data_IF_044854051017
#
_entry.id   IF_044854051017
#
_cell.length_a   1.000
_cell.length_b   1.000
_cell.length_c   1.000
_cell.angle_alpha   90.00
_cell.angle_beta   90.00
_cell.angle_gamma   90.00
#
_symmetry.space_group_name_H-M   'P 1'
#
loop_
_entity.id
_entity.type
_entity.pdbx_description
1 polymer ?
#
# COMPACT_ATOMS: atom_id res chain seq x y z
N UNK A 1 -7.57 -14.35 17.67
CA UNK A 1 -7.31 -13.57 16.16
C UNK A 1 -8.88 -12.23 16.08
N UNK A 2 -8.11 -11.09 15.66
CA UNK A 2 -9.26 -10.41 15.04
C UNK A 2 -9.96 -10.54 14.04
N UNK A 3 -11.36 -11.02 13.61
CA UNK A 3 -11.25 -11.11 12.49
C UNK A 3 -11.42 -10.39 11.31
N UNK A 4 -10.88 -10.48 9.62
CA UNK A 4 -10.02 -9.61 8.94
C UNK A 4 -11.28 -9.45 8.06
N UNK A 5 -11.80 -7.80 7.84
CA UNK A 5 -12.72 -6.89 7.24
C UNK A 5 -12.55 -7.53 5.82
N UNK A 6 -13.71 -8.06 4.95
CA UNK A 6 -13.34 -8.49 3.94
C UNK A 6 -13.55 -7.52 2.83
N UNK A 7 -12.60 -7.64 1.76
CA UNK A 7 -12.58 -6.99 0.77
C UNK A 7 -11.71 -7.82 -0.25
N UNK A 8 -12.75 -8.60 -0.67
CA UNK A 8 -12.48 -9.52 -2.17
C UNK A 8 -12.28 -8.81 -3.08
N UNK A 9 -13.12 -8.68 -3.41
CA UNK A 9 -13.42 -7.40 -4.84
C UNK A 9 -12.70 -5.80 -4.95
N UNK A 10 -11.75 -6.15 -4.04
CA UNK A 10 -10.88 -4.62 -3.80
C UNK A 10 -8.90 -5.38 -4.55
N UNK A 11 -8.54 -4.92 -5.48
CA UNK A 11 -6.94 -5.56 -5.26
C UNK A 11 -6.41 -4.00 -5.14
N UNK A 12 -5.59 -3.69 -4.58
CA UNK A 12 -4.77 -2.84 -3.99
C UNK A 12 -3.11 -2.69 -4.71
N UNK A 13 -2.77 -1.90 -5.59
CA UNK A 13 -1.74 -2.25 -7.24
C UNK A 13 -0.97 -1.31 -6.36
N UNK A 14 0.43 -1.65 -6.56
CA UNK A 14 1.51 -0.88 -5.55
C UNK A 14 2.97 -1.13 -6.50
N UNK A 15 3.33 -0.28 -7.02
CA UNK A 15 4.61 0.50 -7.86
C UNK A 15 5.46 0.59 -6.92
N UNK A 16 7.03 -0.23 -7.33
CA UNK A 16 8.38 0.13 -6.47
C UNK A 16 9.43 0.29 -7.50
N UNK A 17 10.32 1.08 -7.42
CA UNK A 17 11.83 0.53 -7.75
C UNK A 17 12.50 0.59 -6.22
N UNK A 18 13.21 -0.93 -6.24
CA UNK A 18 13.67 -0.64 -4.56
C UNK A 18 14.96 -0.24 -4.84
N UNK A 19 15.62 0.64 -4.36
CA UNK A 19 16.50 1.33 -4.47
C UNK A 19 17.02 1.84 -2.60
N UNK A 20 16.12 1.25 -1.93
CA UNK A 20 17.22 1.81 -0.43
C UNK A 20 16.13 0.72 0.66
N UNK A 21 17.10 0.69 1.56
CA UNK A 21 16.37 -0.20 2.90
C UNK A 21 15.15 0.64 3.30
N UNK A 22 14.76 1.57 3.36
CA UNK A 22 13.86 2.01 3.95
C UNK A 22 12.75 1.58 2.76
N UNK A 23 12.68 2.01 1.81
CA UNK A 23 11.93 1.64 0.40
C UNK A 23 11.48 0.16 0.70
N UNK A 24 12.49 -0.91 0.75
CA UNK A 24 11.92 -2.19 1.44
C UNK A 24 11.11 -2.41 2.98
N UNK A 25 11.55 -1.79 4.02
CA UNK A 25 10.80 -1.88 4.86
C UNK A 25 9.89 -0.73 5.06
N UNK A 26 9.44 0.26 4.41
CA UNK A 26 7.64 0.53 4.01
C UNK A 26 6.78 -0.48 3.43
N UNK A 27 7.61 -0.86 2.03
CA UNK A 27 6.54 -2.04 1.24
C UNK A 27 6.27 -3.05 1.91
N UNK A 28 6.63 -3.64 2.76
CA UNK A 28 6.80 -4.67 3.95
C UNK A 28 5.46 -4.04 5.02
N UNK A 29 5.81 -3.15 5.78
CA UNK A 29 4.92 -2.71 6.64
C UNK A 29 3.41 -2.41 5.99
N UNK A 30 3.39 -2.07 4.84
CA UNK A 30 2.27 -1.63 4.00
C UNK A 30 1.46 -2.98 3.51
N UNK A 31 1.53 -3.70 3.01
CA UNK A 31 1.36 -4.87 3.11
C UNK A 31 1.03 -6.11 4.17
N UNK A 32 2.13 -5.61 5.29
CA UNK A 32 1.75 -6.11 6.56
C UNK A 32 0.58 -5.81 7.02
N UNK A 33 0.22 -4.31 7.08
CA UNK A 33 -0.72 -3.90 7.57
C UNK A 33 -2.46 -4.14 6.87
N UNK A 34 -2.38 -4.29 5.46
CA UNK A 34 -3.43 -4.48 4.81
C UNK A 34 -3.66 -5.74 5.21
N UNK A 35 -2.86 -6.87 4.65
CA UNK A 35 -2.82 -8.55 5.21
C UNK A 35 -3.12 -8.06 6.84
N UNK A 36 -2.78 -7.56 7.47
CA UNK A 36 -3.15 -7.93 9.20
C UNK A 36 -4.85 -7.41 9.47
N UNK A 37 -5.51 -6.43 8.13
CA UNK A 37 -6.71 -5.82 8.85
C UNK A 37 -7.96 -6.27 7.83
N UNK A 38 -7.45 -6.72 6.66
CA UNK A 38 -7.93 -7.21 4.86
C UNK A 38 -7.95 -8.60 4.88
N UNK A 39 -8.92 -9.02 4.21
CA UNK A 39 -8.92 -10.08 3.02
C UNK A 39 -9.08 -9.15 1.61
N UNK A 40 -7.97 -8.95 1.64
CA UNK A 40 -8.23 -8.23 -0.12
C UNK A 40 -6.95 -8.80 -0.94
N UNK A 41 -6.94 -8.57 -2.49
CA UNK A 41 -6.04 -8.88 -3.36
C UNK A 41 -4.59 -7.39 -3.41
N UNK A 42 -4.09 -7.80 -3.21
CA UNK A 42 -2.42 -7.09 -3.56
C UNK A 42 -1.98 -7.20 -4.57
N UNK A 43 -1.60 -6.43 -5.34
CA UNK A 43 -0.95 -6.60 -6.75
C UNK A 43 0.66 -5.51 -6.70
N UNK A 44 1.92 -6.32 -6.62
CA UNK A 44 3.16 -5.22 -6.21
C UNK A 44 4.22 -5.62 -7.34
N UNK A 45 4.52 -4.69 -8.44
CA UNK A 45 4.97 -4.32 -9.63
C UNK A 45 6.60 -3.58 -9.01
N UNK A 46 7.74 -4.42 -9.04
CA UNK A 46 9.05 -4.00 -8.88
C UNK A 46 9.14 -3.65 -10.24
N UNK A 47 9.74 -2.57 -10.47
CA UNK A 47 10.67 -1.32 -11.32
C UNK A 47 11.60 -1.23 -12.05
N UNK A 48 12.61 -2.30 -11.54
CA UNK A 48 14.01 -2.10 -11.53
C UNK A 48 14.65 -2.75 -12.92
N UNK A 49 16.21 -1.65 -12.76
CA UNK A 49 16.96 -2.58 -13.98
C UNK A 49 17.90 -4.50 -13.70
N UNK A 50 17.28 -4.68 -12.30
CA UNK A 50 18.09 -5.70 -11.92
C UNK A 50 16.97 -6.30 -10.44
N UNK A 51 16.95 -7.73 -11.17
CA UNK A 51 15.68 -8.36 -10.29
C UNK A 51 16.73 -9.15 -9.14
N UNK A 52 16.58 -8.66 -8.05
CA UNK A 52 17.34 -8.96 -7.05
C UNK A 52 16.76 -10.52 -6.09
N UNK A 53 15.88 -10.55 -6.28
CA UNK A 53 14.97 -11.76 -5.55
C UNK A 53 14.82 -11.79 -4.37
N UNK A 54 15.16 -10.26 -3.41
CA UNK A 54 14.76 -10.96 -2.02
C UNK A 54 13.03 -9.62 -2.19
N UNK A 55 12.77 -9.00 -3.00
CA UNK A 55 11.13 -8.78 -2.05
C UNK A 55 10.31 -10.09 -2.26
N UNK A 56 10.15 -10.99 -3.68
CA UNK A 56 9.57 -11.86 -3.98
C UNK A 56 9.21 -12.55 -2.74
N UNK A 57 10.60 -12.89 -2.19
CA UNK A 57 10.84 -13.92 -1.31
C UNK A 57 10.06 -13.59 0.24
N UNK A 58 10.09 -12.02 0.36
CA UNK A 58 9.76 -11.49 1.81
C UNK A 58 7.92 -11.16 1.22
N UNK A 59 7.61 -11.27 0.38
CA UNK A 59 6.29 -11.59 -0.30
C UNK A 59 5.96 -12.59 -0.47
N UNK A 60 6.20 -13.48 -0.46
CA UNK A 60 5.92 -14.87 -0.48
C UNK A 60 4.74 -14.90 0.34
N UNK A 61 3.47 -14.84 -0.13
CA UNK A 61 2.19 -14.64 0.66
C UNK A 61 1.17 -15.16 -0.67
N UNK A 62 0.11 -16.13 -0.56
CA UNK A 62 -0.44 -16.36 -1.06
C UNK A 62 -1.61 -15.27 -1.93
N UNK A 63 -1.93 -14.20 -1.05
CA UNK A 63 -2.62 -13.02 -1.47
C UNK A 63 -1.84 -11.73 -2.37
N UNK A 64 -0.32 -12.24 -2.12
CA UNK A 64 0.31 -11.44 -3.07
C UNK A 64 0.78 -11.64 -4.26
N UNK A 65 0.53 -10.79 -4.98
CA UNK A 65 0.98 -11.23 -6.42
C UNK A 65 1.93 -10.41 -6.91
N UNK A 66 3.74 -10.79 -6.86
CA UNK A 66 4.53 -10.48 -7.49
C UNK A 66 4.87 -9.84 -8.98
N UNK A 67 5.00 -8.91 -9.49
CA UNK A 67 5.56 -8.71 -10.68
C UNK A 67 7.05 -8.25 -11.11
N UNK A 68 8.00 -8.27 -11.24
CA UNK A 68 9.63 -7.92 -11.85
C UNK A 68 9.05 -7.30 -13.38
N UNK A 69 9.10 -6.51 -13.50
CA UNK A 69 9.45 -5.78 -14.92
C UNK A 69 10.97 -4.57 -14.85
N UNK A 70 11.70 -5.36 -15.73
CA UNK A 70 12.86 -4.97 -16.24
C UNK A 70 12.58 -3.48 -16.51
N UNK A 71 13.55 -2.15 -16.02
CA UNK A 71 13.68 -0.95 -16.54
C UNK A 71 14.49 0.00 -16.21
N UNK A 72 15.31 0.25 -16.92
CA UNK A 72 16.45 0.71 -16.95
C UNK A 72 16.38 2.13 -17.11
N UNK A 73 15.45 2.57 -17.42
CA UNK A 73 14.88 4.42 -17.33
C UNK A 73 15.83 4.31 -16.26
N UNK A 74 16.45 6.01 -15.61
CA UNK A 74 16.62 6.37 -14.04
C UNK A 74 15.33 7.11 -14.03
N UNK A 75 14.03 7.21 -14.65
CA UNK A 75 12.96 7.60 -13.86
C UNK A 75 11.87 7.10 -14.35
N UNK A 76 11.36 6.49 -13.12
CA UNK A 76 10.12 5.44 -12.96
C UNK A 76 8.86 6.26 -14.01
N UNK A 77 8.42 5.57 -14.75
CA UNK A 77 7.66 6.40 -15.44
C UNK A 77 6.02 5.49 -14.31
N UNK A 78 6.11 6.00 -13.50
CA UNK A 78 4.91 5.78 -12.37
C UNK A 78 3.48 4.96 -13.51
N UNK A 79 3.41 6.67 -13.71
CA UNK A 79 1.68 6.40 -14.43
C UNK A 79 1.54 5.19 -15.87
N UNK A 80 2.59 4.98 -16.28
CA UNK A 80 2.43 4.18 -17.46
C UNK A 80 2.47 2.88 -17.08
N UNK A 81 3.36 2.29 -16.10
CA UNK A 81 3.04 0.88 -15.41
C UNK A 81 1.73 0.79 -14.36
N UNK A 82 1.23 2.09 -13.42
CA UNK A 82 -0.11 2.00 -12.81
C UNK A 82 -0.78 1.73 -13.91
N UNK A 83 -1.31 2.51 -15.10
CA UNK A 83 -2.09 2.12 -15.87
C UNK A 83 -2.49 0.54 -16.62
N UNK A 84 -0.74 0.03 -16.95
CA UNK A 84 -1.12 -1.61 -17.25
C UNK A 84 -1.40 -2.46 -16.23
N UNK A 85 -1.00 -1.90 -14.62
CA UNK A 85 -1.65 -2.78 -13.35
C UNK A 85 -3.20 -2.69 -13.38
N UNK A 86 -3.64 -1.58 -13.27
CA UNK A 86 -5.31 -1.18 -13.30
C UNK A 86 -5.99 -2.19 -14.89
N UNK A 87 -5.28 -2.42 -15.76
CA UNK A 87 -5.72 -3.08 -16.91
C UNK A 87 -5.84 -4.46 -16.81
N UNK A 88 -4.68 -4.60 -16.21
CA UNK A 88 -4.44 -6.22 -15.59
C UNK A 88 -5.48 -6.78 -14.20
N UNK A 89 -6.24 -5.77 -13.74
CA UNK A 89 -6.75 -6.29 -12.70
C UNK A 89 -8.19 -6.87 -13.05
N UNK A 90 -8.74 -7.50 -12.23
CA UNK A 90 -9.87 -7.95 -12.62
C UNK A 90 -10.79 -8.13 -11.55
N UNK A 91 -10.48 -7.31 -10.30
CA UNK A 91 -11.44 -6.80 -9.68
C UNK A 91 -12.26 -5.48 -9.71
N UNK A 92 -13.67 -5.23 -9.61
CA UNK A 92 -14.24 -4.22 -9.78
C UNK A 92 -13.60 -3.06 -9.30
N UNK A 93 -13.20 -3.56 -7.80
CA UNK A 93 -12.44 -2.18 -7.15
C UNK A 93 -10.56 -2.17 -7.18
N UNK A 94 -10.33 -0.87 -8.00
CA UNK A 94 -8.43 -0.89 -7.86
C UNK A 94 -8.34 0.26 -7.19
N UNK A 95 -7.33 -0.15 -6.22
CA UNK A 95 -6.63 0.69 -5.45
C UNK A 95 -5.24 1.12 -6.05
N UNK A 96 -4.78 2.68 -5.93
CA UNK A 96 -3.56 2.82 -5.94
C UNK A 96 -3.17 3.09 -4.94
N UNK A 97 -1.97 2.15 -4.27
CA UNK A 97 -1.77 2.36 -2.70
C UNK A 97 -0.24 2.79 -2.77
N UNK A 98 0.53 3.44 -2.12
CA UNK A 98 1.75 3.82 -2.09
C UNK A 98 2.87 2.83 -1.44
N UNK A 99 3.66 2.70 -1.20
CA UNK A 99 4.42 1.96 -0.92
C UNK A 99 5.06 2.77 0.94
N UNK A 100 4.53 3.60 1.39
CA UNK A 100 4.91 4.23 2.91
C UNK A 100 3.78 4.82 3.41
N UNK A 101 2.67 4.41 2.90
CA UNK A 101 1.44 4.82 3.32
C UNK A 101 0.33 4.14 4.34
N UNK A 102 0.31 4.73 5.43
CA UNK A 102 -1.08 3.24 6.37
C UNK A 102 -1.68 4.73 6.87
N UNK A 103 -3.01 4.49 5.97
CA UNK A 103 -4.38 4.53 6.33
C UNK A 103 -5.42 4.63 7.23
N UNK A 104 -6.08 4.91 8.24
CA UNK A 104 -7.11 4.54 9.15
C UNK A 104 -7.92 3.98 8.70
N UNK A 105 -8.44 2.27 9.29
CA UNK A 105 -8.69 1.31 8.47
C UNK A 105 -10.36 1.32 8.21
N UNK A 106 -10.84 2.58 8.85
CA UNK A 106 -12.30 3.06 8.83
C UNK A 106 -12.68 3.92 7.36
N UNK A 107 -11.51 4.67 7.60
CA UNK A 107 -11.06 5.14 5.92
C UNK A 107 -11.33 4.37 4.66
N UNK A 108 -10.17 3.46 4.63
CA UNK A 108 -10.72 2.73 3.53
C UNK A 108 -11.99 2.23 3.60
N UNK A 109 -12.38 1.14 4.53
CA UNK A 109 -13.92 0.70 4.66
C UNK A 109 -14.87 1.35 4.05
N UNK A 110 -14.83 3.02 4.06
CA UNK A 110 -15.50 4.13 4.00
C UNK A 110 -15.51 4.39 2.47
N UNK A 111 -14.14 4.04 1.97
CA UNK A 111 -14.20 4.45 0.34
C UNK A 111 -14.71 3.31 -0.26
N UNK A 112 -14.31 2.48 0.76
CA UNK A 112 -14.39 1.28 -0.48
C UNK A 112 -16.71 1.07 -0.29
N UNK A 113 -16.86 1.15 0.47
CA UNK A 113 -18.46 1.21 0.63
C UNK A 113 -18.98 2.34 -0.25
N UNK A 114 -18.76 3.63 0.00
CA UNK A 114 -18.78 4.53 -1.70
C UNK A 114 -18.74 3.95 -3.14
N UNK A 115 -17.51 3.22 -3.40
CA UNK A 115 -17.48 2.65 -4.28
C UNK A 115 -18.85 1.29 -4.79
N UNK A 116 -19.08 0.83 -3.76
CA UNK A 116 -19.72 -0.39 -3.71
C UNK A 116 -21.50 0.06 -4.24
N UNK A 117 -21.25 0.83 -3.42
CA UNK A 117 -23.04 1.80 -3.43
C UNK A 117 -23.49 2.36 -4.93
N UNK A 118 -22.43 2.43 -5.53
CA UNK A 118 -21.95 3.51 -6.43
C UNK A 118 -22.49 5.12 -6.37
N UNK A 119 -22.01 5.40 -4.92
CA UNK A 119 -22.36 6.64 -4.80
C UNK A 119 -21.02 7.72 -5.08
N UNK A 120 -19.99 7.40 -5.68
CA UNK A 120 -19.01 7.59 -6.71
C UNK A 120 -17.88 6.90 -6.86
N UNK A 121 -17.60 7.53 -8.65
CA UNK A 121 -16.58 6.46 -9.13
C UNK A 121 -15.79 6.65 -8.47
N UNK A 122 -14.69 7.44 -7.80
CA UNK A 122 -13.48 7.56 -7.31
C UNK A 122 -13.50 8.26 -5.79
N UNK A 123 -12.72 7.68 -5.38
CA UNK A 123 -12.77 8.21 -3.56
C UNK A 123 -10.90 8.49 -3.07
N UNK A 124 -10.60 8.67 -2.63
CA UNK A 124 -9.52 9.13 -1.46
C UNK A 124 -9.58 9.03 -0.68
N UNK A 125 -9.45 7.47 0.18
CA UNK A 125 -9.47 7.24 1.56
C UNK A 125 -8.73 7.97 2.78
N UNK A 126 -8.79 9.25 2.48
CA UNK A 126 -8.25 10.35 3.59
C UNK A 126 -8.84 11.47 3.84
N UNK A 127 -9.13 12.12 4.81
CA UNK A 127 -10.43 13.40 5.33
C UNK A 127 -9.08 14.87 4.62
N UNK A 128 -7.89 15.05 3.78
CA UNK A 128 -6.93 15.97 3.45
C UNK A 128 -6.08 16.02 4.37
N UNK A 129 -5.87 15.23 5.50
CA UNK A 129 -4.85 15.46 6.54
C UNK A 129 -3.97 14.03 6.01
N UNK A 130 -2.44 14.42 5.31
CA UNK A 130 -1.34 13.95 5.19
C UNK A 130 -0.52 14.36 6.49
N UNK A 131 0.03 13.38 6.90
CA UNK A 131 1.00 13.25 8.08
C UNK A 131 2.24 12.39 8.07
N UNK A 132 3.65 12.77 7.96
CA UNK A 132 4.88 12.60 7.63
C UNK A 132 5.42 11.94 9.34
N UNK A 133 5.37 11.00 9.02
CA UNK A 133 6.34 10.39 10.57
C UNK A 133 7.72 10.94 10.65
N UNK A 134 8.15 10.94 12.00
CA UNK A 134 9.35 11.22 12.26
C UNK A 134 10.31 9.75 11.95
N UNK A 135 11.26 9.51 12.43
CA UNK A 135 12.50 8.34 12.03
C UNK A 135 12.17 7.05 13.37
N UNK A 136 11.65 8.30 14.40
CA UNK A 136 11.47 7.58 15.99
C UNK A 136 10.30 7.19 15.59
N UNK A 137 9.27 7.46 15.61
CA UNK A 137 7.47 6.81 15.33
C UNK A 137 7.45 6.01 14.09
N UNK A 138 8.37 5.90 12.66
CA UNK A 138 8.83 4.87 12.18
C UNK A 138 8.74 3.93 12.44
N UNK A 139 10.48 3.77 12.93
CA UNK A 139 10.74 2.41 13.26
C UNK A 139 10.30 1.96 14.53
N UNK A 140 9.18 2.58 15.76
CA UNK A 140 8.54 2.04 16.95
C UNK A 140 7.10 1.59 16.18
N UNK A 141 7.00 1.94 14.82
CA UNK A 141 5.70 1.06 13.99
C UNK A 141 6.26 0.46 13.16
N UNK A 142 7.79 0.26 12.85
CA UNK A 142 7.85 -1.01 12.16
C UNK A 142 8.21 -2.03 13.49
N UNK A 143 8.63 -1.57 14.66
CA UNK A 143 8.81 -3.35 15.25
C UNK A 143 7.46 -3.63 15.85
N UNK A 144 6.54 -3.13 16.02
CA UNK A 144 4.98 -2.98 17.09
C UNK A 144 4.09 -3.51 15.91
N UNK A 145 4.51 -2.77 14.56
CA UNK A 145 2.91 -2.96 13.42
C UNK A 145 1.50 -2.37 14.17
N UNK A 146 1.82 -1.96 14.94
CA UNK A 146 0.39 -1.42 16.16
C UNK A 146 0.09 0.05 15.10
N UNK A 147 -1.20 0.20 14.82
CA UNK A 147 -1.68 1.14 13.75
C UNK A 147 -2.06 2.27 15.16
N UNK A 148 -2.38 2.18 16.60
CA UNK A 148 -2.65 2.45 17.58
C UNK A 148 -1.48 3.64 17.82
N UNK A 149 -0.34 3.54 17.38
CA UNK A 149 1.08 3.63 17.88
C UNK A 149 0.74 5.07 16.80
N UNK A 150 0.56 5.07 15.41
CA UNK A 150 0.17 6.15 14.40
C UNK A 150 -0.46 6.90 15.33
N UNK A 151 -1.80 6.28 15.51
CA UNK A 151 -3.11 7.45 15.69
C UNK A 151 -3.03 8.47 16.80
N UNK A 152 -2.02 7.71 17.91
CA UNK A 152 -2.29 8.08 19.07
C UNK A 152 -1.47 8.98 19.44
N UNK A 153 0.15 9.70 17.85
CA UNK A 153 0.86 10.84 18.26
C UNK A 153 0.83 11.01 17.11
N UNK A 154 -0.02 11.32 16.20
CA UNK A 154 -0.40 12.48 15.49
C UNK A 154 0.20 13.95 15.35
N UNK A 155 -0.25 14.57 16.57
CA UNK A 155 0.33 16.05 17.37
C UNK A 155 1.63 15.70 17.08
N UNK A 156 2.84 14.86 16.72
CA UNK A 156 4.01 14.89 16.76
C UNK A 156 4.50 14.35 15.41
N UNK A 157 3.55 14.59 14.37
CA UNK A 157 3.80 14.22 13.48
C UNK A 157 4.07 15.42 12.48
N UNK A 158 4.66 15.68 11.42
CA UNK A 158 4.42 16.69 10.39
C UNK A 158 3.35 16.56 9.63
N UNK A 159 2.34 17.72 9.48
CA UNK A 159 1.68 17.90 8.88
C UNK A 159 2.18 18.10 7.00
N UNK A 160 1.84 17.34 6.16
CA UNK A 160 2.22 17.84 5.23
C UNK A 160 0.58 18.56 3.97
N UNK A 161 1.00 19.48 3.10
CA UNK A 161 0.07 19.41 2.63
C UNK A 161 -0.11 19.65 0.98
#
# INVERSE_FOLDING_TARGET
MKTKIDLWDVTFNIILRLDSIERLENIIASITFLNRHFNTNVTVWECSYRDNGFLKKLLDNARVSYVFKQDDDPILFRTHYLNQMIQETTTPIVSIWDTDVIAPVNQIIDAVNLLRLQEADFVYPYDKLFLDTSIIIRNLYLESEDISLLMNNTKKMKQMY
#
